data_IF_606033586810
#
_entry.id   IF_606033586810
#
_cell.length_a   1.000
_cell.length_b   1.000
_cell.length_c   1.000
_cell.angle_alpha   90.00
_cell.angle_beta   90.00
_cell.angle_gamma   90.00
#
_symmetry.space_group_name_H-M   'P 1'
#
loop_
_entity.id
_entity.type
_entity.pdbx_description
1 polymer ?
#
# COMPACT_ATOMS: atom_id res chain seq x y z
N UNK A 1 -15.84 -19.58 19.51
CA UNK A 1 -15.86 -18.34 19.49
C UNK A 1 -14.63 -16.68 19.45
N UNK A 2 -13.78 -16.45 18.60
CA UNK A 2 -12.65 -15.79 18.37
C UNK A 2 -12.93 -14.77 18.79
N UNK A 3 -11.78 -14.30 19.77
CA UNK A 3 -12.31 -13.20 20.77
C UNK A 3 -11.83 -11.90 19.46
N UNK A 4 -12.92 -10.78 19.90
CA UNK A 4 -12.10 -9.61 18.54
C UNK A 4 -11.32 -9.17 18.56
N UNK A 5 -10.45 -8.76 17.61
CA UNK A 5 -9.25 -8.44 17.39
C UNK A 5 -9.05 -7.00 17.91
N UNK A 6 -7.87 -6.95 18.90
CA UNK A 6 -8.13 -5.76 19.61
C UNK A 6 -7.36 -4.58 18.39
N UNK A 7 -7.38 -4.85 17.08
CA UNK A 7 -6.44 -4.01 16.29
C UNK A 7 -7.51 -4.06 14.96
N UNK A 8 -7.46 -3.36 14.14
CA UNK A 8 -8.59 -2.79 13.14
C UNK A 8 -7.65 -2.72 11.73
N UNK A 9 -6.56 -1.88 11.95
CA UNK A 9 -5.62 -1.49 10.86
C UNK A 9 -3.65 -1.52 10.91
N UNK A 10 -3.37 -1.85 10.40
CA UNK A 10 -1.81 -2.19 10.41
C UNK A 10 -1.28 -1.09 9.40
N UNK A 11 -0.64 0.04 9.69
CA UNK A 11 0.47 1.28 8.80
C UNK A 11 1.47 0.91 8.87
N UNK A 12 2.08 0.41 7.89
CA UNK A 12 3.93 0.91 7.71
C UNK A 12 4.44 1.95 6.95
N UNK A 13 4.87 2.98 7.31
CA UNK A 13 5.43 3.92 6.74
C UNK A 13 6.67 3.97 6.85
N UNK A 14 7.73 3.73 5.37
CA UNK A 14 7.22 3.08 4.19
C UNK A 14 8.05 1.42 4.25
N UNK A 15 7.44 0.72 3.86
CA UNK A 15 7.84 -0.67 3.42
C UNK A 15 9.45 -0.47 2.53
N UNK A 16 9.60 0.54 1.44
CA UNK A 16 10.89 0.47 1.35
C UNK A 16 11.92 1.39 1.46
N UNK A 17 11.63 1.93 3.41
CA UNK A 17 12.79 3.18 3.72
C UNK A 17 14.04 1.79 3.75
N UNK A 18 13.84 1.59 4.72
CA UNK A 18 14.76 0.27 5.30
C UNK A 18 16.09 -0.42 3.93
N UNK A 19 14.49 -1.13 3.31
CA UNK A 19 15.34 -2.03 1.64
C UNK A 19 16.06 -1.11 0.84
N UNK A 20 16.22 0.20 1.17
CA UNK A 20 16.95 1.13 0.24
C UNK A 20 18.49 1.63 0.61
N UNK A 21 18.40 1.40 2.35
CA UNK A 21 19.22 2.24 2.98
C UNK A 21 20.30 0.79 2.46
N UNK A 22 19.54 -0.69 3.02
CA UNK A 22 20.09 -1.46 3.12
C UNK A 22 20.71 -2.53 2.11
N UNK A 23 20.44 -2.50 1.10
CA UNK A 23 20.13 -2.64 -0.77
C UNK A 23 20.72 -1.67 -1.71
N UNK A 24 21.51 -1.02 -1.71
CA UNK A 24 21.64 0.24 -2.34
C UNK A 24 23.05 0.07 -3.63
N UNK A 25 23.47 -1.11 -3.76
CA UNK A 25 24.16 -1.68 -5.32
C UNK A 25 23.33 -2.48 -6.32
N UNK A 26 23.83 -2.37 -7.28
CA UNK A 26 22.97 -3.06 -8.46
C UNK A 26 23.10 -4.98 -8.38
N UNK A 27 24.08 -5.25 -7.51
CA UNK A 27 24.73 -6.64 -7.68
C UNK A 27 23.20 -7.20 -6.16
N UNK A 28 22.95 -6.29 -5.21
CA UNK A 28 21.99 -6.63 -4.40
C UNK A 28 20.55 -6.73 -4.73
N UNK A 29 20.28 -6.68 -5.81
CA UNK A 29 18.76 -6.57 -6.16
C UNK A 29 17.84 -7.39 -6.52
N UNK A 30 18.58 -8.87 -6.55
CA UNK A 30 17.96 -10.00 -6.59
C UNK A 30 17.83 -10.36 -4.81
N UNK A 31 18.50 -10.23 -4.08
CA UNK A 31 18.31 -10.65 -2.50
C UNK A 31 17.53 -9.14 -1.76
N UNK A 32 17.17 -8.26 -2.73
CA UNK A 32 16.17 -7.48 -2.29
C UNK A 32 14.86 -7.34 -2.33
N UNK A 33 15.07 -8.31 -3.39
CA UNK A 33 13.78 -8.68 -3.74
C UNK A 33 13.08 -9.63 -3.57
N UNK A 34 14.02 -10.93 -3.20
CA UNK A 34 13.74 -12.09 -2.24
C UNK A 34 13.24 -11.33 -0.89
N UNK A 35 13.96 -10.86 -0.40
CA UNK A 35 13.62 -10.52 1.28
C UNK A 35 12.07 -9.50 1.26
N UNK A 36 12.19 -8.97 0.06
CA UNK A 36 10.84 -7.89 0.24
C UNK A 36 9.65 -9.07 -0.35
N UNK A 37 10.18 -9.65 -0.65
CA UNK A 37 8.50 -11.00 -0.98
C UNK A 37 8.28 -11.95 -0.07
N UNK A 38 9.00 -12.04 0.62
CA UNK A 38 8.93 -12.65 2.12
C UNK A 38 8.33 -11.98 3.01
N UNK A 39 8.73 -10.12 3.07
CA UNK A 39 7.76 -9.40 4.27
C UNK A 39 6.32 -8.99 3.59
N UNK A 40 6.20 -8.85 1.78
CA UNK A 40 4.82 -8.77 1.71
C UNK A 40 4.07 -10.09 1.68
N UNK A 41 4.44 -11.24 1.92
CA UNK A 41 3.98 -12.22 2.21
C UNK A 41 3.57 -13.14 3.72
N UNK A 42 4.38 -12.27 3.58
CA UNK A 42 4.03 -12.53 5.84
C UNK A 42 3.12 -11.14 6.09
N UNK A 43 2.95 -9.87 5.61
CA UNK A 43 1.95 -8.99 5.44
C UNK A 43 0.39 -9.46 5.39
N UNK A 44 0.59 -10.26 4.35
CA UNK A 44 -0.32 -10.88 3.61
C UNK A 44 -1.20 -11.76 4.54
N UNK A 45 -0.11 -12.80 5.12
CA UNK A 45 -0.49 -14.03 6.12
C UNK A 45 -1.55 -13.71 7.71
N UNK A 46 -0.52 -12.01 8.06
CA UNK A 46 -1.40 -11.29 8.81
C UNK A 46 -2.84 -10.67 8.79
N UNK A 47 -2.94 -10.39 7.42
CA UNK A 47 -4.01 -9.77 7.70
C UNK A 47 -4.94 -10.48 7.10
N UNK A 48 -4.78 -11.53 6.56
CA UNK A 48 -5.56 -13.40 7.05
C UNK A 48 -5.90 -13.75 8.41
N UNK A 49 -5.05 -13.81 9.00
CA UNK A 49 -5.09 -14.27 10.07
C UNK A 49 -5.97 -13.34 11.02
N UNK A 50 -6.11 -12.03 10.71
CA UNK A 50 -6.79 -11.05 11.70
C UNK A 50 -8.14 -10.62 10.71
N UNK A 51 -8.33 -11.04 9.35
CA UNK A 51 -9.42 -10.76 8.83
C UNK A 51 -10.25 -11.69 8.08
N UNK A 52 -11.88 -11.95 7.70
CA UNK A 52 -12.40 -13.06 8.00
C UNK A 52 -13.07 -13.55 6.39
N UNK A 53 -12.24 -12.80 5.36
CA UNK A 53 -12.66 -13.29 4.18
C UNK A 53 -11.35 -13.14 3.12
N UNK A 54 -10.75 -14.57 2.45
CA UNK A 54 -9.96 -14.51 1.75
C UNK A 54 -9.80 -14.36 0.22
N UNK A 55 -9.74 -13.21 -0.13
CA UNK A 55 -9.08 -13.18 -1.62
C UNK A 55 -7.75 -13.33 -2.09
N UNK A 56 -7.33 -14.80 -2.74
CA UNK A 56 -5.78 -14.36 -2.97
C UNK A 56 -5.19 -14.08 -4.79
N UNK A 57 -4.72 -13.17 -4.55
CA UNK A 57 -4.23 -12.23 -5.68
C UNK A 57 -2.68 -13.46 -6.32
N UNK A 58 -2.79 -13.81 -7.75
CA UNK A 58 -2.14 -14.46 -8.75
C UNK A 58 -1.73 -13.96 -9.39
N UNK A 59 0.38 -14.04 -9.77
CA UNK A 59 0.70 -13.82 -10.98
C UNK A 59 2.02 -12.80 -10.29
N UNK A 60 2.53 -12.12 -11.42
CA UNK A 60 4.14 -11.10 -11.88
C UNK A 60 4.43 -10.56 -10.57
N UNK A 61 5.02 -9.27 -10.40
CA UNK A 61 6.05 -8.08 -10.02
C UNK A 61 5.55 -8.11 -8.37
N UNK A 62 6.44 -8.40 -7.39
CA UNK A 62 6.12 -8.80 -6.02
C UNK A 62 5.33 -7.83 -5.65
N UNK A 63 5.65 -6.73 -5.68
CA UNK A 63 4.72 -5.64 -5.10
C UNK A 63 3.76 -5.34 -6.17
N UNK A 64 3.83 -5.81 -7.33
CA UNK A 64 2.70 -5.78 -7.99
C UNK A 64 1.57 -6.18 -7.58
N UNK A 65 1.86 -7.28 -7.08
CA UNK A 65 0.81 -8.82 -6.85
C UNK A 65 0.47 -8.52 -5.36
N UNK A 66 0.66 -8.08 -4.39
CA UNK A 66 1.12 -8.43 -3.34
C UNK A 66 0.12 -6.66 -2.82
N UNK A 67 0.07 -5.85 -3.50
CA UNK A 67 -0.81 -4.97 -3.15
C UNK A 67 -2.43 -5.29 -3.42
N UNK A 68 -3.50 -5.40 -3.37
CA UNK A 68 -4.61 -4.86 -3.67
C UNK A 68 -5.25 -4.31 -4.41
N UNK A 69 -4.85 -2.93 -4.18
CA UNK A 69 -5.55 -1.59 -4.49
C UNK A 69 -4.32 -0.65 -4.42
N UNK A 70 -3.97 0.10 -5.56
CA UNK A 70 -2.78 1.04 -5.82
C UNK A 70 -3.31 2.52 -5.97
N UNK A 71 -2.97 3.66 -4.99
CA UNK A 71 -3.32 5.17 -5.23
C UNK A 71 -1.93 5.62 -5.42
N UNK A 72 -2.45 6.34 -6.85
CA UNK A 72 -0.83 7.29 -7.28
C UNK A 72 -1.32 8.78 -6.23
N UNK A 73 -0.41 9.32 -5.61
CA UNK A 73 -0.88 10.57 -5.16
C UNK A 73 -0.08 11.88 -6.01
N UNK A 74 -0.29 12.46 -6.24
CA UNK A 74 0.03 13.68 -6.59
C UNK A 74 -0.10 15.18 -6.18
N UNK A 75 0.95 16.19 -6.00
CA UNK A 75 0.76 17.53 -5.69
C UNK A 75 0.02 18.16 -6.57
N UNK A 76 -1.13 18.75 -6.07
CA UNK A 76 -1.97 19.81 -6.61
C UNK A 76 -1.60 20.94 -6.53
N UNK A 77 -1.94 22.24 -6.70
CA UNK A 77 -2.26 23.95 -6.58
C UNK A 77 -2.37 24.18 -4.58
N UNK A 78 -1.48 24.66 -4.40
CA UNK A 78 -1.87 24.87 -2.86
C UNK A 78 -1.96 23.80 -1.74
N UNK A 79 -3.23 23.67 -1.48
CA UNK A 79 -3.10 22.42 -0.49
C UNK A 79 -4.00 21.52 -0.88
N UNK A 80 -4.18 21.97 -2.35
CA UNK A 80 -4.78 20.10 -3.26
C UNK A 80 -3.78 19.08 -3.32
N UNK A 81 -4.43 17.94 -3.39
CA UNK A 81 -3.77 16.90 -4.20
C UNK A 81 -4.47 15.77 -4.33
N UNK A 82 -4.29 15.29 -5.37
CA UNK A 82 -4.74 14.32 -6.20
C UNK A 82 -4.32 12.78 -6.06
N UNK A 83 -5.38 11.80 -5.99
CA UNK A 83 -5.36 10.42 -5.93
C UNK A 83 -6.32 10.05 -7.14
N UNK A 84 -5.25 9.02 -7.73
CA UNK A 84 -5.57 8.42 -8.89
C UNK A 84 -5.29 6.74 -8.62
N UNK A 85 -6.81 5.88 -8.64
CA UNK A 85 -6.79 4.61 -9.12
C UNK A 85 -5.90 4.49 -9.68
N UNK A 86 -4.57 3.50 -9.42
CA UNK A 86 -3.21 3.03 -10.12
C UNK A 86 -4.12 1.70 -10.97
N UNK A 87 -4.37 0.71 -9.75
CA UNK A 87 -4.46 -0.97 -9.96
C UNK A 87 -5.42 -0.97 -8.66
N UNK A 88 -6.54 -1.96 -9.24
CA UNK A 88 -7.64 -2.19 -8.48
C UNK A 88 -8.37 -3.37 -9.08
N UNK A 89 -8.69 -4.49 -8.33
CA UNK A 89 -9.52 -5.51 -8.66
C UNK A 89 -10.70 -5.05 -8.70
N UNK A 90 -11.36 -4.03 -8.03
CA UNK A 90 -12.91 -4.04 -7.78
C UNK A 90 -13.56 -2.41 -8.26
N UNK A 91 -12.27 -1.51 -8.69
CA UNK A 91 -12.42 -0.42 -9.23
C UNK A 91 -11.76 -0.20 -10.26
N UNK A 92 -12.50 1.21 -11.17
CA UNK A 92 -11.95 1.58 -12.49
C UNK A 92 -10.69 2.79 -12.15
N UNK A 93 -9.86 2.77 -12.46
CA UNK A 93 -8.81 4.06 -13.16
C UNK A 93 -9.79 5.25 -13.17
N UNK A 94 -9.63 6.04 -11.73
CA UNK A 94 -11.05 7.15 -11.30
C UNK A 94 -9.27 8.19 -10.92
N UNK A 95 -9.85 9.51 -10.90
CA UNK A 95 -9.17 10.27 -9.92
C UNK A 95 -10.05 11.03 -9.06
N UNK A 96 -9.59 11.59 -8.05
CA UNK A 96 -10.68 12.54 -7.09
C UNK A 96 -9.18 13.27 -6.19
N UNK A 97 -10.11 14.75 -6.40
CA UNK A 97 -8.85 15.62 -5.51
C UNK A 97 -8.98 15.67 -4.52
N UNK A 98 -8.20 16.02 -3.12
CA UNK A 98 -8.74 16.63 -2.11
C UNK A 98 -7.71 17.53 -1.49
N UNK A 99 -8.08 18.00 -0.38
CA UNK A 99 -6.49 18.88 0.07
C UNK A 99 -6.49 18.28 1.66
N UNK A 100 -5.08 18.78 2.10
CA UNK A 100 -4.32 18.60 3.22
C UNK A 100 -4.62 19.80 4.21
N UNK A 101 -5.21 19.68 5.59
CA UNK A 101 -5.62 20.75 5.98
C UNK A 101 -5.13 20.59 7.21
N UNK A 102 -4.79 21.43 8.44
CA UNK A 102 -4.14 21.23 9.86
C UNK A 102 -5.18 19.85 10.24
N UNK A 103 -6.56 20.17 9.92
CA UNK A 103 -7.46 19.01 10.75
C UNK A 103 -7.00 17.63 9.58
N UNK A 104 -6.30 17.29 8.68
CA UNK A 104 -5.81 15.99 7.80
C UNK A 104 -6.89 16.04 6.35
N UNK A 105 -6.96 15.19 6.13
CA UNK A 105 -7.64 15.48 4.84
C UNK A 105 -9.38 15.36 4.72
N UNK A 106 -9.53 16.79 3.82
CA UNK A 106 -10.31 17.64 3.47
C UNK A 106 -10.61 17.09 2.07
N UNK A 107 -12.17 17.33 1.63
CA UNK A 107 -12.47 17.98 0.62
C UNK A 107 -11.69 18.76 -0.15
N UNK A 108 -11.56 18.84 -1.42
CA UNK A 108 -10.67 19.31 -2.24
C UNK A 108 -11.96 21.24 -2.06
N UNK A 109 -11.88 22.20 -1.61
CA UNK A 109 -12.39 22.99 -2.14
C UNK A 109 -12.24 23.76 -3.62
N UNK A 110 -13.60 24.30 -4.12
CA UNK A 110 -13.36 24.59 -5.58
C UNK A 110 -12.28 25.76 -6.02
#
# INVERSE_FOLDING_TARGET
>A
MALPSLFAVQIIDSIMALFRVDYSGRGELADRQQRLGQMMSRLQKISEEYNADPKKPIGGHILAHASTTRISLRKGRGETRIAKIYDSPDLPESEATFAITNGGIADAKD
#
